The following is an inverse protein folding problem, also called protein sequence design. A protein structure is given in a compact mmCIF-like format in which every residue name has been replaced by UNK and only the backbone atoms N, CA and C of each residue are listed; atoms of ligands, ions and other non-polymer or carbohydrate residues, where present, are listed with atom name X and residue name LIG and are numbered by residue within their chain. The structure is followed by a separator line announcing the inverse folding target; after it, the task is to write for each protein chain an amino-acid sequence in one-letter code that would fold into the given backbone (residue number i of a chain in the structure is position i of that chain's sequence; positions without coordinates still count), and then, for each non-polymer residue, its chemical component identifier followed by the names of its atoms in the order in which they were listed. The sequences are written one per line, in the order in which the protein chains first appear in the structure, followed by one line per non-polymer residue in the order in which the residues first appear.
data_IF_003499672874
#
_entry.id   IF_003499672874
#
_cell.length_a   1.000
_cell.length_b   1.000
_cell.length_c   1.000
_cell.angle_alpha   90.00
_cell.angle_beta   90.00
_cell.angle_gamma   90.00
#
_symmetry.space_group_name_H-M   'P 1'
#
loop_
_entity.id
_entity.type
_entity.pdbx_description
1 polymer ?
#
# COMPACT_ATOMS: atom_id res chain seq x y z
N UNK A 1 -5.52 -11.55 1.06
CA UNK A 1 -4.81 -12.60 1.51
C UNK A 1 -3.24 -12.15 0.93
N UNK A 2 -2.38 -13.20 1.46
CA UNK A 2 -1.13 -12.33 0.75
C UNK A 2 -0.43 -13.80 0.38
N UNK A 3 0.27 -13.48 -0.91
CA UNK A 3 1.19 -14.32 -1.93
C UNK A 3 2.42 -14.91 -1.09
N UNK A 4 2.87 -16.34 -0.63
CA UNK A 4 4.16 -16.11 0.14
C UNK A 4 5.06 -15.75 -0.33
N UNK A 5 5.28 -15.72 -2.04
CA UNK A 5 6.48 -15.15 -2.62
C UNK A 5 6.77 -13.17 -2.23
N UNK A 6 5.19 -13.45 -1.90
CA UNK A 6 5.17 -11.44 -1.28
C UNK A 6 5.54 -11.54 0.27
N UNK A 7 5.41 -12.08 0.75
CA UNK A 7 5.33 -12.06 2.33
C UNK A 7 6.42 -11.63 2.67
N UNK A 8 7.40 -11.81 2.44
CA UNK A 8 8.79 -11.21 2.96
C UNK A 8 8.58 -9.51 2.70
N UNK A 9 8.46 -9.33 1.47
CA UNK A 9 8.18 -7.79 1.03
C UNK A 9 7.38 -6.89 2.39
N UNK A 10 6.16 -7.83 3.15
CA UNK A 10 5.12 -7.07 3.69
C UNK A 10 5.87 -7.65 5.67
N UNK A 11 6.20 -8.28 5.46
CA UNK A 11 7.12 -8.73 7.23
C UNK A 11 8.62 -8.95 6.82
N UNK A 12 9.43 -7.89 6.94
CA UNK A 12 10.92 -8.04 6.80
C UNK A 12 11.21 -8.43 8.33
N UNK A 13 11.01 -8.46 9.08
CA UNK A 13 11.70 -9.49 10.44
C UNK A 13 11.24 -8.15 11.39
N UNK A 14 11.46 -8.62 12.49
CA UNK A 14 11.43 -7.43 14.08
C UNK A 14 10.04 -7.38 14.54
N UNK A 15 9.11 -8.29 13.79
CA UNK A 15 7.96 -8.21 14.52
C UNK A 15 7.07 -7.01 13.74
N UNK A 16 7.46 -6.60 12.41
CA UNK A 16 6.91 -5.02 12.11
C UNK A 16 6.13 -6.06 11.21
N UNK A 17 4.96 -5.52 10.84
CA UNK A 17 4.46 -5.57 9.36
C UNK A 17 4.76 -4.38 8.61
N UNK A 18 4.72 -4.04 7.45
CA UNK A 18 4.64 -2.67 7.09
C UNK A 18 3.05 -2.51 5.97
N UNK A 19 2.41 -1.45 6.04
CA UNK A 19 1.25 -0.96 5.51
C UNK A 19 1.15 -1.52 4.18
N UNK A 20 0.25 -2.10 4.00
CA UNK A 20 -0.20 -2.79 2.72
C UNK A 20 -0.95 -2.38 1.63
N UNK A 21 -1.09 -2.08 0.47
CA UNK A 21 -1.93 -1.61 -0.43
C UNK A 21 -2.52 -3.04 -0.81
N UNK A 22 -3.94 -2.92 -0.53
CA UNK A 22 -5.29 -4.19 -0.99
C UNK A 22 -5.59 -3.62 -2.50
N UNK A 23 -5.92 -4.73 -3.04
CA UNK A 23 -6.70 -4.49 -4.52
C UNK A 23 -7.80 -6.10 -4.82
N UNK A 24 -8.76 -6.29 -4.59
CA UNK A 24 -9.51 -7.21 -4.61
C UNK A 24 -9.17 -8.01 -3.46
N UNK A 25 -8.93 -7.57 -2.14
CA UNK A 25 -8.62 -8.51 -0.95
C UNK A 25 -7.65 -9.30 -1.11
N UNK A 26 -6.53 -9.00 -1.93
CA UNK A 26 -5.22 -9.17 -2.17
C UNK A 26 -4.19 -8.25 -2.09
N UNK A 27 -3.55 -8.31 -0.92
CA UNK A 27 -2.13 -7.61 -1.18
C UNK A 27 -1.10 -7.81 -2.54
N UNK A 28 -1.16 -6.41 -2.73
CA UNK A 28 -0.20 -5.88 -4.36
C UNK A 28 0.79 -4.94 -3.99
N UNK A 29 1.44 -4.65 -2.59
CA UNK A 29 2.16 -3.79 -2.59
C UNK A 29 2.38 -3.42 -1.07
N UNK A 30 3.41 -2.26 -0.96
CA UNK A 30 3.20 -1.69 0.41
C UNK A 30 3.24 0.00 0.34
N UNK A 31 3.08 0.46 1.21
CA UNK A 31 2.80 2.07 1.07
C UNK A 31 3.36 2.81 2.36
N UNK A 32 4.03 4.23 2.35
CA UNK A 32 4.28 4.89 3.22
C UNK A 32 3.99 6.52 3.03
N UNK A 33 3.76 6.68 4.01
CA UNK A 33 3.58 8.39 4.43
C UNK A 33 5.09 9.09 4.77
N UNK A 34 5.01 10.14 3.70
CA UNK A 34 6.31 11.08 4.21
C UNK A 34 6.24 12.21 3.94
N UNK A 35 6.47 13.39 4.54
CA UNK A 35 6.52 14.73 3.48
C UNK A 35 4.87 14.94 2.90
N UNK A 36 4.10 14.57 3.60
CA UNK A 36 2.71 14.92 3.08
C UNK A 36 2.23 14.27 2.10
N UNK A 37 3.08 12.75 1.84
CA UNK A 37 2.92 12.12 0.32
C UNK A 37 2.68 10.69 0.80
N UNK A 38 1.38 10.03 -0.16
CA UNK A 38 1.42 8.96 0.10
C UNK A 38 2.18 7.99 -0.91
N UNK A 39 3.12 7.21 -0.48
CA UNK A 39 4.12 6.68 -1.67
C UNK A 39 3.70 4.74 -2.10
N UNK A 40 3.17 4.69 -3.01
CA UNK A 40 2.74 3.07 -3.37
C UNK A 40 3.80 2.46 -3.82
N UNK A 41 4.69 1.38 -3.22
CA UNK A 41 5.63 0.02 -3.73
C UNK A 41 4.28 -0.98 -4.41
N UNK A 42 4.60 -1.23 -5.67
CA UNK A 42 3.76 -2.23 -5.54
C UNK A 42 4.80 -3.51 -6.12
N UNK A 43 4.41 -4.53 -5.68
CA UNK A 43 5.11 -5.97 -6.20
C UNK A 43 5.35 -5.87 -7.77
N UNK A 44 3.70 -6.06 -8.13
CA UNK A 44 3.66 -6.14 -10.04
C UNK A 44 3.09 -4.79 -10.55
N UNK A 45 3.23 -4.03 -11.67
CA UNK A 45 2.71 -3.11 -12.26
C UNK A 45 1.13 -3.51 -11.70
N UNK A 46 0.58 -2.45 -11.14
CA UNK A 46 -0.86 -1.75 -11.35
C UNK A 46 -1.92 -2.02 -12.80
N UNK A 47 -2.84 -2.44 -13.40
CA UNK A 47 -3.41 -1.71 -14.10
C UNK A 47 -3.99 -0.26 -14.18
N UNK A 48 -4.32 0.25 -15.29
CA UNK A 48 -4.60 1.27 -15.16
C UNK A 48 -6.27 1.94 -14.01
N UNK A 49 -6.88 0.74 -13.99
CA UNK A 49 -8.29 0.94 -13.13
C UNK A 49 -7.50 0.46 -11.68
N UNK A 50 -6.86 -0.23 -11.66
CA UNK A 50 -6.20 -0.58 -10.36
C UNK A 50 -5.39 0.34 -9.68
N UNK A 51 -4.45 1.61 -10.62
CA UNK A 51 -4.17 2.56 -9.89
C UNK A 51 -5.08 4.20 -9.64
N UNK A 52 -6.10 4.07 -10.44
CA UNK A 52 -6.69 5.04 -10.48
C UNK A 52 -7.67 4.57 -9.00
N UNK A 53 -8.31 3.69 -8.97
CA UNK A 53 -8.45 3.13 -7.76
C UNK A 53 -8.30 3.65 -6.12
N UNK A 54 -6.80 3.27 -6.32
CA UNK A 54 -5.82 3.47 -5.41
C UNK A 54 -5.36 5.05 -5.11
N UNK A 55 -5.29 5.55 -6.43
CA UNK A 55 -5.05 7.19 -5.88
C UNK A 55 -6.37 7.59 -5.22
N UNK A 56 -7.52 7.09 -5.66
CA UNK A 56 -8.57 8.32 -5.09
C UNK A 56 -9.01 7.45 -3.60
N UNK A 57 -8.22 5.98 -3.43
CA UNK A 57 -8.25 5.77 -1.93
C UNK A 57 -7.31 6.76 -0.93
N UNK A 58 -6.10 7.37 -1.96
CA UNK A 58 -4.92 7.74 -1.24
C UNK A 58 -5.72 9.18 -0.87
N UNK A 59 -6.59 9.87 -2.01
CA UNK A 59 -7.26 11.32 -1.39
C UNK A 59 -8.10 11.15 -0.34
N UNK A 60 -8.82 9.98 0.13
CA UNK A 60 -9.92 9.55 1.47
C UNK A 60 -9.03 9.89 2.44
N UNK A 61 -7.43 9.24 2.49
CA UNK A 61 -6.82 9.10 3.58
C UNK A 61 -6.08 10.66 3.42
N UNK A 62 -5.57 11.01 3.32
CA UNK A 62 -4.68 12.31 3.44
C UNK A 62 -5.45 13.00 4.30
N UNK A 63 -6.85 13.36 4.79
CA UNK A 63 -7.01 13.88 5.87
C UNK A 63 -6.59 13.25 6.93
N UNK A 64 -6.48 11.89 7.07
CA UNK A 64 -6.37 11.19 8.48
C UNK A 64 -5.08 11.37 8.67
N UNK A 65 -4.31 11.38 7.62
CA UNK A 65 -2.56 11.19 7.71
C UNK A 65 -2.32 12.88 8.35
N UNK A 66 -2.56 13.92 7.38
CA UNK A 66 -2.26 15.19 7.89
C UNK A 66 -2.71 15.83 9.14
N UNK A 67 -3.66 15.37 9.78
CA UNK A 67 -3.65 15.30 11.04
C UNK A 67 -3.29 14.93 12.06
N UNK A 68 -1.89 14.31 12.11
CA UNK A 68 -0.73 13.94 12.71
C UNK A 68 -0.39 14.91 14.03
#
# INVERSE_FOLDING_TARGET
MIADADRKHVTPGQARVLPTVLIDGYVRGTWSFAAGEVRLTPFRPLSVTERQAADHEITRLQPFLSCR
#
